data_IF_660612121386
#
_entry.id   IF_660612121386
#
_cell.length_a   1.000
_cell.length_b   1.000
_cell.length_c   1.000
_cell.angle_alpha   90.00
_cell.angle_beta   90.00
_cell.angle_gamma   90.00
#
_symmetry.space_group_name_H-M   'P 1'
#
loop_
_entity.id
_entity.type
_entity.pdbx_description
1 polymer ?
#
# COMPACT_ATOMS: atom_id res chain seq x y z
N UNK A 1 -8.13 11.54 12.58
CA UNK A 1 -7.31 10.76 11.46
C UNK A 1 -8.11 10.53 10.22
N UNK A 2 -7.33 11.18 9.09
CA UNK A 2 -7.91 10.98 7.88
C UNK A 2 -8.19 9.97 7.38
N UNK A 3 -8.45 10.03 5.95
CA UNK A 3 -8.02 8.49 5.17
C UNK A 3 -6.85 8.23 4.60
N UNK A 4 -6.42 9.08 4.36
CA UNK A 4 -5.07 8.85 3.75
C UNK A 4 -3.83 8.15 5.36
N UNK A 5 -4.46 9.19 6.37
CA UNK A 5 -3.22 8.41 7.67
C UNK A 5 -4.08 7.14 8.02
N UNK A 6 -4.97 6.95 8.11
CA UNK A 6 -5.55 5.55 8.35
C UNK A 6 -5.07 4.23 7.84
N UNK A 7 -4.70 4.93 5.91
CA UNK A 7 -4.32 3.84 5.22
C UNK A 7 -2.83 4.00 5.99
N UNK A 8 -2.02 4.56 5.67
CA UNK A 8 -0.83 4.54 6.13
C UNK A 8 -0.46 3.79 7.58
N UNK A 9 -1.50 3.69 8.76
CA UNK A 9 -1.28 3.22 9.70
C UNK A 9 -1.74 1.28 9.02
N UNK A 10 -2.64 1.66 8.82
CA UNK A 10 -2.79 0.32 8.57
C UNK A 10 -2.03 -0.55 7.61
N UNK A 11 -1.57 -0.13 6.72
CA UNK A 11 -0.10 -0.27 6.07
C UNK A 11 1.31 -1.04 6.85
N UNK A 12 1.24 -0.07 8.10
CA UNK A 12 2.19 -0.45 8.92
C UNK A 12 2.09 -1.57 10.16
N UNK A 13 0.97 -1.34 10.08
CA UNK A 13 -0.05 -2.34 10.86
C UNK A 13 0.39 -3.86 10.31
N UNK A 14 0.44 -4.23 9.03
CA UNK A 14 0.23 -5.36 8.71
C UNK A 14 1.44 -5.56 7.98
N UNK A 15 2.22 -4.56 7.29
CA UNK A 15 3.83 -4.72 7.11
C UNK A 15 4.31 -3.88 7.41
N UNK A 16 5.70 -3.41 8.11
CA UNK A 16 6.00 -2.09 8.94
C UNK A 16 7.15 -1.71 7.61
N UNK A 17 7.35 -2.25 6.60
CA UNK A 17 8.36 -2.05 5.33
C UNK A 17 8.26 -1.67 4.53
N UNK A 18 7.13 -1.75 3.98
CA UNK A 18 6.33 -1.58 2.90
C UNK A 18 6.79 -0.40 1.97
N UNK A 19 7.28 -0.18 0.78
CA UNK A 19 7.12 1.06 -0.27
C UNK A 19 6.39 1.28 -1.01
N UNK A 20 5.53 2.08 -1.21
CA UNK A 20 4.12 2.11 -2.01
C UNK A 20 4.01 3.89 -2.48
N UNK A 21 3.31 3.89 -3.65
CA UNK A 21 2.86 4.94 -4.23
C UNK A 21 1.52 5.53 -3.99
N UNK A 22 1.07 6.21 -3.42
CA UNK A 22 -0.68 6.25 -3.35
C UNK A 22 -0.84 7.19 -3.82
N UNK A 23 -1.82 7.83 -4.68
CA UNK A 23 -2.30 8.71 -5.58
C UNK A 23 -3.98 9.15 -4.52
N UNK A 24 -3.85 9.86 -3.96
CA UNK A 24 -5.86 10.22 -3.33
C UNK A 24 -5.47 9.55 -2.20
N UNK A 25 -7.20 9.27 -1.72
CA UNK A 25 -7.45 8.04 -0.72
C UNK A 25 -7.62 6.99 -1.41
N UNK A 26 -7.63 5.77 -0.35
CA UNK A 26 -8.26 4.78 -0.37
C UNK A 26 -9.29 4.49 0.13
N UNK A 27 -10.42 4.31 -0.55
CA UNK A 27 -11.46 4.59 -0.39
C UNK A 27 -12.32 2.87 -0.66
N UNK A 28 -11.82 2.23 -2.12
CA UNK A 28 -12.81 1.21 -2.25
C UNK A 28 -11.77 0.23 -3.12
N UNK A 29 -11.81 -1.15 -3.20
CA UNK A 29 -10.58 -1.98 -3.60
C UNK A 29 -10.12 -1.50 -5.25
N UNK A 30 -11.13 -0.84 -5.95
CA UNK A 30 -10.84 -0.43 -7.03
C UNK A 30 -9.44 0.67 -6.85
N UNK A 31 -9.00 1.63 -5.71
CA UNK A 31 -8.30 2.58 -5.11
C UNK A 31 -7.16 1.91 -4.83
N UNK A 32 -7.34 0.56 -4.36
CA UNK A 32 -6.76 -0.11 -3.69
C UNK A 32 -5.40 -0.96 -4.95
N UNK A 33 -6.46 -0.68 -5.66
CA UNK A 33 -5.53 -1.94 -7.06
C UNK A 33 -4.96 -1.07 -7.91
N UNK A 34 -4.81 0.34 -7.84
CA UNK A 34 -4.47 1.32 -8.46
C UNK A 34 -2.87 2.00 -7.66
N UNK A 35 -2.77 1.27 -6.82
CA UNK A 35 -1.66 1.77 -5.65
C UNK A 35 -0.17 0.71 -6.68
N UNK A 36 0.58 2.16 -6.97
CA UNK A 36 2.09 1.32 -7.51
C UNK A 36 2.87 0.84 -6.27
N UNK A 37 3.35 -0.52 -6.41
CA UNK A 37 3.83 -1.06 -4.89
C UNK A 37 5.55 -1.28 -5.36
N UNK A 38 6.67 -0.89 -4.74
CA UNK A 38 7.94 -0.91 -5.04
C UNK A 38 8.27 -2.61 -4.30
N UNK A 39 8.89 -3.08 -5.77
CA UNK A 39 8.67 -4.47 -5.76
C UNK A 39 10.36 -4.53 -5.56
N UNK A 40 11.26 -3.66 -6.02
CA UNK A 40 13.39 -3.71 -5.99
C UNK A 40 13.26 -2.30 -6.39
N UNK A 41 14.71 -2.82 -6.85
CA UNK A 41 15.56 -1.37 -8.00
C UNK A 41 16.17 -1.65 -8.99
N UNK A 42 16.04 -1.06 -10.03
CA UNK A 42 16.54 -1.59 -10.69
C UNK A 42 18.28 -1.32 -10.85
N UNK A 43 19.21 -2.19 -12.13
CA UNK A 43 20.26 -2.79 -12.09
C UNK A 43 21.57 -1.28 -12.00
N UNK A 44 20.77 -0.20 -12.09
CA UNK A 44 21.05 1.19 -11.72
C UNK A 44 21.32 2.05 -10.40
N UNK A 45 20.68 1.18 -9.48
CA UNK A 45 20.47 1.21 -7.94
C UNK A 45 19.06 2.99 -7.59
N UNK A 46 18.88 3.77 -9.00
CA UNK A 46 18.47 4.38 -8.83
C UNK A 46 16.54 4.70 -8.95
N UNK A 47 16.35 3.67 -10.13
CA UNK A 47 14.76 3.64 -10.66
C UNK A 47 14.13 2.57 -9.80
N UNK A 48 13.14 2.55 -9.39
CA UNK A 48 12.14 1.81 -8.48
C UNK A 48 11.68 0.97 -9.56
N UNK A 49 11.46 -0.65 -9.38
CA UNK A 49 10.93 -1.24 -9.90
C UNK A 49 9.23 -1.72 -9.25
N UNK A 50 8.19 -1.13 -9.94
CA UNK A 50 6.77 -0.53 -9.43
C UNK A 50 5.70 -1.82 -10.05
N UNK A 51 4.88 -2.15 -9.78
CA UNK A 51 3.88 -2.62 -9.97
C UNK A 51 2.23 -2.56 -9.30
N UNK A 52 1.38 -2.94 -10.09
CA UNK A 52 0.20 -1.94 -9.41
C UNK A 52 -0.66 -3.65 -9.04
N UNK A 53 0.10 -4.57 -8.66
CA UNK A 53 -0.43 -5.88 -8.33
C UNK A 53 0.56 -6.29 -6.36
N UNK A 54 -0.09 -6.11 -5.67
CA UNK A 54 0.60 -5.90 -4.39
C UNK A 54 1.25 -7.18 -4.16
N UNK A 55 2.83 -7.02 -3.64
CA UNK A 55 3.73 -8.04 -3.99
C UNK A 55 3.77 -8.84 -2.35
N UNK A 56 2.77 -8.19 -1.35
CA UNK A 56 2.99 -8.62 -0.48
C UNK A 56 1.81 -9.36 0.31
N UNK A 57 1.76 -10.69 0.51
CA UNK A 57 1.02 -11.91 0.83
C UNK A 57 -0.39 -10.90 2.50
N UNK A 58 0.73 -10.37 3.24
CA UNK A 58 0.27 -10.47 4.41
C UNK A 58 -0.71 -8.84 3.79
N UNK A 59 -0.93 -7.93 2.57
CA UNK A 59 -1.49 -6.55 2.68
C UNK A 59 -2.62 -7.11 1.50
N UNK A 60 -3.56 -7.20 2.10
CA UNK A 60 -5.09 -7.31 0.81
C UNK A 60 -5.84 -6.18 1.22
N UNK A 61 -6.89 -6.32 0.47
CA UNK A 61 -7.80 -5.28 0.45
C UNK A 61 -8.87 -5.11 1.95
N UNK A 62 -9.24 -6.39 1.84
CA UNK A 62 -9.40 -7.08 3.02
C UNK A 62 -8.95 -6.84 4.37
N UNK A 63 -8.01 -7.09 4.45
CA UNK A 63 -7.03 -6.69 5.92
C UNK A 63 -7.04 -4.99 5.50
N UNK A 64 -6.29 -4.37 4.57
CA UNK A 64 -5.80 -3.24 4.90
C UNK A 64 -7.51 -2.78 5.81
N UNK A 65 -8.54 -3.21 5.07
CA UNK A 65 -10.16 -2.44 5.41
C UNK A 65 -10.44 -2.65 6.62
N UNK A 66 -10.00 -4.16 6.93
CA UNK A 66 -10.49 -4.15 8.70
C UNK A 66 -9.77 -3.13 9.66
N UNK A 67 -8.42 -3.38 9.00
CA UNK A 67 -7.49 -2.42 10.53
C UNK A 67 -7.82 -0.73 9.61
N UNK A 68 -8.34 -0.43 8.63
CA UNK A 68 -8.61 1.08 8.95
C UNK A 68 -9.99 1.07 9.53
N UNK A 69 -10.47 -0.09 9.53
CA UNK A 69 -11.98 0.38 10.31
C UNK A 69 -11.99 0.37 11.97
N UNK A 70 -10.68 0.00 12.13
CA UNK A 70 -10.63 0.30 13.81
C UNK A 70 -10.08 1.28 14.07
N UNK A 71 -9.38 2.53 13.28
CA UNK A 71 -9.01 3.36 13.56
C UNK A 71 -9.80 4.53 13.88
#
# INVERSE_FOLDING_TARGET
MDNHEKFWTAIRILKSDVKCTVNGDIETEEDFNNILWQTGTEANGETAIVTNTCPHSEITWTAVKAEMDKL
#
